data_IF_480358917686
#
_entry.id   IF_480358917686
#
_cell.length_a   1.000
_cell.length_b   1.000
_cell.length_c   1.000
_cell.angle_alpha   90.00
_cell.angle_beta   90.00
_cell.angle_gamma   90.00
#
_symmetry.space_group_name_H-M   'P 1'
#
loop_
_entity.id
_entity.type
_entity.pdbx_description
1 polymer ?
#
# COMPACT_ATOMS: atom_id res chain seq x y z
N UNK A 1 10.11 20.52 -0.01
CA UNK A 1 9.03 19.93 -0.87
C UNK A 1 8.62 18.92 -0.37
N UNK A 2 7.36 18.80 -0.06
CA UNK A 2 6.09 17.73 0.17
C UNK A 2 6.56 16.60 -0.24
N UNK A 3 7.55 15.66 -0.32
CA UNK A 3 7.27 14.74 -0.55
C UNK A 3 6.11 14.12 -0.41
N UNK A 4 5.16 13.54 -1.85
CA UNK A 4 3.75 12.73 -1.44
C UNK A 4 4.28 11.40 -1.34
N UNK A 5 4.47 10.33 -0.26
CA UNK A 5 4.24 9.85 0.13
C UNK A 5 3.70 8.37 -0.69
N UNK A 6 3.02 8.98 -1.20
CA UNK A 6 1.81 7.92 -2.17
C UNK A 6 2.19 7.33 -3.21
N UNK A 7 2.75 5.66 -3.22
CA UNK A 7 3.42 5.16 -4.75
C UNK A 7 2.67 4.03 -4.92
N UNK A 8 2.76 3.70 -6.25
CA UNK A 8 2.40 2.72 -6.97
C UNK A 8 2.66 1.15 -6.15
N UNK A 9 1.69 0.39 -6.28
CA UNK A 9 1.96 -1.33 -5.89
C UNK A 9 3.57 -1.58 -6.27
N UNK A 10 3.42 -1.56 -7.20
CA UNK A 10 4.89 -1.98 -7.23
C UNK A 10 6.11 -1.38 -6.30
N UNK A 11 6.13 -0.42 -6.63
CA UNK A 11 7.35 0.43 -5.88
C UNK A 11 7.08 0.60 -4.75
N UNK A 12 5.96 0.23 -3.77
CA UNK A 12 5.28 0.29 -2.00
C UNK A 12 6.06 -0.96 -2.24
N UNK A 13 5.57 -2.37 -3.02
CA UNK A 13 6.47 -3.85 -3.03
C UNK A 13 8.05 -3.54 -2.93
N UNK A 14 8.40 -3.06 -3.69
CA UNK A 14 10.16 -3.01 -3.86
C UNK A 14 10.92 -2.16 -2.46
N UNK A 15 10.16 -1.32 -2.16
CA UNK A 15 10.87 -0.29 -0.92
C UNK A 15 10.11 -1.12 0.41
N UNK A 16 9.31 -1.90 0.42
CA UNK A 16 8.82 -2.96 1.85
C UNK A 16 9.28 -4.20 1.68
N UNK A 17 10.37 -4.39 0.73
CA UNK A 17 11.08 -5.97 0.34
C UNK A 17 9.51 -6.93 0.39
N UNK A 18 8.52 -6.63 -0.39
CA UNK A 18 7.68 -7.92 -0.36
C UNK A 18 7.31 -7.69 -1.70
N UNK A 19 6.37 -8.85 -1.63
CA UNK A 19 5.67 -9.24 -3.72
C UNK A 19 4.66 -8.26 -3.52
N UNK A 20 3.95 -7.72 -4.98
CA UNK A 20 2.69 -6.77 -5.02
C UNK A 20 1.24 -7.58 -5.16
N UNK A 21 1.83 -9.16 -4.99
CA UNK A 21 1.10 -10.05 -4.77
C UNK A 21 0.71 -10.31 -3.18
N UNK A 22 1.55 -9.83 -2.40
CA UNK A 22 1.63 -10.19 -0.95
C UNK A 22 0.63 -8.99 -0.56
N UNK A 23 1.27 -7.89 -1.01
CA UNK A 23 0.39 -6.63 -0.52
C UNK A 23 -0.60 -6.60 -0.81
N UNK A 24 -1.42 -7.02 -2.09
CA UNK A 24 -2.47 -7.29 -2.24
C UNK A 24 -3.62 -8.40 -1.35
N UNK A 25 -3.06 -9.48 -0.93
CA UNK A 25 -3.51 -10.14 -0.18
C UNK A 25 -4.30 -9.83 1.09
N UNK A 26 -2.76 -9.35 1.37
CA UNK A 26 -2.85 -8.38 2.94
C UNK A 26 -4.24 -7.53 2.98
N UNK A 27 -4.12 -6.68 1.48
CA UNK A 27 -5.17 -6.15 1.48
C UNK A 27 -6.75 -6.70 1.63
N UNK A 28 -6.77 -7.27 1.12
CA UNK A 28 -8.08 -8.54 0.98
C UNK A 28 -8.37 -9.36 2.35
N UNK A 29 -7.08 -9.37 2.84
CA UNK A 29 -7.20 -9.84 4.61
C UNK A 29 -8.06 -8.39 5.36
N UNK A 30 -8.14 -7.15 4.85
CA UNK A 30 -8.02 -6.54 6.08
C UNK A 30 -6.95 -5.93 6.62
N UNK A 31 -6.09 -6.25 6.21
CA UNK A 31 -4.83 -5.81 6.85
C UNK A 31 -4.60 -3.97 7.05
N UNK A 32 -5.10 -3.80 5.76
CA UNK A 32 -4.29 -2.18 6.00
C UNK A 32 -5.74 -1.54 5.75
N UNK A 33 -5.88 0.26 6.47
CA UNK A 33 -6.75 0.83 6.36
C UNK A 33 -6.85 1.87 5.03
N UNK A 34 -8.09 1.64 4.51
CA UNK A 34 -8.24 2.93 3.40
C UNK A 34 -8.12 4.22 3.64
N UNK A 35 -7.13 5.33 3.59
CA UNK A 35 -7.25 6.65 3.55
C UNK A 35 -5.94 6.63 4.60
N UNK A 36 -5.53 5.91 4.88
CA UNK A 36 -4.91 5.78 5.83
C UNK A 36 -2.90 5.34 4.96
N UNK A 37 -3.30 3.56 4.91
CA UNK A 37 -2.09 3.07 4.39
C UNK A 37 -2.25 2.75 3.26
N UNK A 38 -3.58 2.71 2.38
CA UNK A 38 -3.73 2.85 0.97
C UNK A 38 -5.11 3.66 0.33
N UNK A 39 -5.03 3.88 -0.87
CA UNK A 39 -6.29 4.38 -1.35
C UNK A 39 -6.86 3.92 -3.03
N UNK A 40 -7.82 3.61 -3.15
CA UNK A 40 -8.17 3.64 -4.58
C UNK A 40 -8.17 4.70 -5.42
N UNK A 41 -7.43 4.85 -6.71
CA UNK A 41 -7.62 6.13 -7.66
C UNK A 41 -8.17 5.39 -9.21
N UNK A 42 -8.52 4.03 -9.10
CA UNK A 42 -9.56 3.97 -10.24
C UNK A 42 -10.68 4.62 -10.58
N UNK A 43 -10.81 5.56 -11.31
CA UNK A 43 -12.33 6.09 -11.62
C UNK A 43 -12.45 5.10 -13.01
N UNK A 44 -13.93 4.48 -13.36
CA UNK A 44 -14.61 4.19 -13.94
C UNK A 44 -13.65 2.65 -14.57
N UNK A 45 -12.49 2.36 -13.93
CA UNK A 45 -11.66 0.46 -14.24
C UNK A 45 -12.11 -0.64 -13.40
N UNK A 46 -12.43 -1.23 -14.39
CA UNK A 46 -13.19 -3.08 -13.81
C UNK A 46 -11.69 -3.37 -12.55
N UNK A 47 -10.38 -2.61 -13.48
CA UNK A 47 -9.48 -3.19 -11.98
C UNK A 47 -8.94 -2.29 -11.25
N UNK A 48 -9.03 -2.28 -10.11
CA UNK A 48 -8.82 -1.46 -9.19
C UNK A 48 -7.19 -1.18 -9.14
N UNK A 49 -6.89 0.35 -9.15
CA UNK A 49 -5.71 0.69 -8.86
C UNK A 49 -5.43 1.28 -7.91
N UNK A 50 -4.42 1.26 -6.94
CA UNK A 50 -4.08 1.59 -5.55
C UNK A 50 -2.91 2.49 -5.76
N UNK A 51 -2.85 3.48 -4.71
CA UNK A 51 -1.93 4.12 -4.39
C UNK A 51 -1.58 3.79 -2.75
N UNK A 52 -0.16 3.96 -2.23
CA UNK A 52 0.43 3.28 -1.25
C UNK A 52 1.22 4.26 -0.46
N UNK A 53 0.79 4.65 1.06
CA UNK A 53 1.66 5.36 1.87
C UNK A 53 2.99 4.82 2.52
N UNK A 54 3.85 4.77 2.22
CA UNK A 54 4.85 4.34 2.60
C UNK A 54 5.22 4.36 3.89
N UNK A 55 5.69 5.66 4.68
CA UNK A 55 5.64 5.70 5.64
C UNK A 55 4.78 4.91 6.97
N UNK A 56 3.30 4.86 6.56
CA UNK A 56 2.37 4.13 7.44
C UNK A 56 2.43 3.09 6.87
N UNK A 57 3.01 2.31 5.92
CA UNK A 57 3.24 0.43 5.22
C UNK A 57 4.51 0.34 6.39
N UNK A 58 5.81 0.87 6.57
CA UNK A 58 7.20 0.87 6.94
C UNK A 58 6.52 0.47 8.88
N UNK A 59 5.86 1.58 9.07
CA UNK A 59 5.75 1.39 10.46
C UNK A 59 4.77 0.37 10.63
N UNK A 60 3.48 -0.23 9.96
CA UNK A 60 2.73 -0.92 10.20
C UNK A 60 3.77 -2.38 10.11
N UNK A 61 4.53 -2.34 9.45
CA UNK A 61 5.55 -3.69 9.54
C UNK A 61 6.33 -3.61 10.51
N UNK A 62 6.90 -2.80 10.57
CA UNK A 62 7.94 -2.40 12.02
C UNK A 62 6.85 -3.20 13.55
N UNK A 63 5.53 -2.73 13.38
CA UNK A 63 4.39 -3.07 14.32
C UNK A 63 4.55 -4.63 14.43
N UNK A 64 3.91 -5.10 13.37
CA UNK A 64 3.64 -6.50 13.03
C UNK A 64 4.30 -7.52 12.69
N UNK A 65 5.71 -7.33 12.37
CA UNK A 65 6.42 -8.03 12.50
C UNK A 65 7.35 -8.37 13.47
N UNK A 66 7.38 -7.25 15.00
CA UNK A 66 7.86 -8.16 15.66
C UNK A 66 7.14 -8.57 16.79
#
# INVERSE_FOLDING_TARGET
MAQTNWVKTSEAANKLGVTPVLLRRMLGKGLFKKGKHYRNISINQARPTYRWNIDKLEKFFDEVVL
#
